data_IF_144678807743
#
_entry.id   IF_144678807743
#
_cell.length_a   1.000
_cell.length_b   1.000
_cell.length_c   1.000
_cell.angle_alpha   90.00
_cell.angle_beta   90.00
_cell.angle_gamma   90.00
#
_symmetry.space_group_name_H-M   'P 1'
#
loop_
_entity.id
_entity.type
_entity.pdbx_description
1 polymer ?
#
# COMPACT_ATOMS: atom_id res chain seq x y z
N UNK A 1 -9.76 20.06 12.55
CA UNK A 1 -10.34 19.28 13.63
C UNK A 1 -9.07 17.75 13.73
N UNK A 2 -8.62 17.31 13.21
CA UNK A 2 -7.56 16.39 13.43
C UNK A 2 -6.56 16.59 15.19
N UNK A 3 -6.20 17.56 15.14
CA UNK A 3 -5.62 18.14 15.97
C UNK A 3 -5.88 18.43 17.83
N UNK A 4 -7.37 18.37 17.55
CA UNK A 4 -8.23 17.56 18.63
C UNK A 4 -8.53 16.45 19.14
N UNK A 5 -8.43 15.64 17.81
CA UNK A 5 -8.74 14.14 18.53
C UNK A 5 -7.18 13.68 18.52
N UNK A 6 -6.05 14.28 18.30
CA UNK A 6 -4.64 14.15 18.65
C UNK A 6 -4.65 14.45 20.66
N UNK A 7 -5.09 15.68 20.73
CA UNK A 7 -4.84 16.27 21.94
C UNK A 7 -5.66 15.24 22.89
N UNK A 8 -7.01 14.69 22.65
CA UNK A 8 -8.01 14.17 23.21
C UNK A 8 -7.35 12.66 24.08
N UNK A 9 -6.40 12.20 22.27
CA UNK A 9 -5.77 10.85 22.69
C UNK A 9 -4.90 11.34 24.04
N UNK A 10 -4.35 12.43 23.89
CA UNK A 10 -3.41 12.72 24.50
C UNK A 10 -3.83 12.98 26.40
N UNK A 11 -5.31 12.80 26.72
CA UNK A 11 -5.66 13.30 27.98
C UNK A 11 -5.82 14.74 28.31
N UNK A 12 -5.38 15.95 26.89
CA UNK A 12 -5.24 16.84 27.29
C UNK A 12 -6.89 17.52 26.60
N UNK A 13 -7.84 17.58 27.76
CA UNK A 13 -9.09 17.79 27.25
C UNK A 13 -9.12 18.84 26.91
N UNK A 14 -8.82 20.35 27.50
CA UNK A 14 -8.52 21.97 26.94
C UNK A 14 -7.79 21.78 25.91
N UNK A 15 -7.01 21.44 25.35
CA UNK A 15 -6.32 21.52 24.00
C UNK A 15 -7.04 20.98 23.16
N UNK A 16 -7.95 20.22 23.15
CA UNK A 16 -8.61 19.28 22.53
C UNK A 16 -9.66 20.00 22.56
N UNK A 17 -10.22 20.80 23.36
CA UNK A 17 -11.61 21.60 23.40
C UNK A 17 -11.61 23.08 22.24
N UNK A 18 -10.44 23.91 23.02
CA UNK A 18 -9.93 24.73 22.02
C UNK A 18 -9.57 23.87 20.92
N UNK A 19 -9.22 23.71 20.11
CA UNK A 19 -9.21 22.86 18.71
C UNK A 19 -10.31 22.71 18.15
N UNK A 20 -11.40 22.45 18.49
CA UNK A 20 -12.76 21.88 18.03
C UNK A 20 -13.41 23.18 17.95
N UNK A 21 -12.89 24.29 19.20
CA UNK A 21 -13.91 25.71 18.75
C UNK A 21 -13.27 26.15 17.32
N UNK A 22 -11.52 26.23 17.55
CA UNK A 22 -11.10 26.30 15.73
C UNK A 22 -11.53 25.51 14.78
N UNK A 23 -11.87 24.22 15.17
CA UNK A 23 -12.64 23.69 14.06
C UNK A 23 -13.59 24.34 13.53
N UNK A 24 -14.95 24.33 14.00
CA UNK A 24 -16.08 25.33 14.02
C UNK A 24 -15.69 26.58 13.78
N UNK A 25 -15.08 27.55 13.67
CA UNK A 25 -14.67 28.91 12.94
C UNK A 25 -14.19 29.01 11.82
N UNK A 26 -13.04 27.76 11.35
CA UNK A 26 -12.84 27.43 10.15
C UNK A 26 -13.31 26.11 9.25
N UNK A 27 -14.18 25.55 9.59
CA UNK A 27 -15.02 24.28 9.28
C UNK A 27 -16.33 23.77 10.07
N UNK A 28 -17.18 24.73 10.09
CA UNK A 28 -18.41 24.28 10.72
C UNK A 28 -19.20 22.94 9.69
N UNK A 29 -18.97 22.12 8.55
CA UNK A 29 -19.49 21.10 8.10
C UNK A 29 -18.65 19.93 8.48
N UNK A 30 -17.44 20.01 9.43
CA UNK A 30 -16.79 19.08 9.83
C UNK A 30 -17.48 17.63 10.14
N UNK A 31 -17.59 16.53 9.45
CA UNK A 31 -18.03 15.32 10.35
C UNK A 31 -18.06 14.92 11.47
N UNK A 32 -18.93 14.95 12.23
CA UNK A 32 -19.27 14.34 13.33
C UNK A 32 -18.68 15.79 14.44
N UNK A 33 -18.24 16.94 14.19
CA UNK A 33 -17.77 18.24 14.62
C UNK A 33 -18.66 17.75 16.38
N UNK A 34 -19.99 18.29 16.42
CA UNK A 34 -21.32 18.50 17.12
C UNK A 34 -20.74 16.96 18.61
N UNK A 35 -21.17 15.98 17.44
CA UNK A 35 -20.76 14.59 18.70
C UNK A 35 -19.12 14.91 19.78
N UNK A 36 -18.00 15.28 18.75
CA UNK A 36 -16.87 15.55 19.36
C UNK A 36 -16.47 16.60 20.53
N UNK A 37 -17.58 17.77 19.91
CA UNK A 37 -17.73 18.69 20.81
C UNK A 37 -18.32 18.31 22.48
N UNK A 38 -19.25 17.17 21.82
CA UNK A 38 -20.49 16.85 23.44
C UNK A 38 -19.37 16.26 24.24
N UNK A 39 -18.43 15.06 23.44
CA UNK A 39 -17.77 13.95 24.31
C UNK A 39 -16.50 14.96 25.22
N UNK A 40 -15.98 15.88 24.18
CA UNK A 40 -14.15 16.63 24.63
C UNK A 40 -14.91 17.11 26.10
N UNK A 41 -16.23 17.52 26.02
CA UNK A 41 -16.64 18.57 26.97
C UNK A 41 -17.56 17.91 28.10
N UNK A 42 -17.67 16.52 28.20
CA UNK A 42 -18.26 15.83 29.09
C UNK A 42 -16.53 15.04 29.72
N UNK A 43 -15.67 15.04 29.53
CA UNK A 43 -14.89 14.39 29.21
C UNK A 43 -13.50 15.58 30.28
N UNK A 44 -13.83 16.48 29.67
CA UNK A 44 -13.32 17.60 30.26
C UNK A 44 -13.62 18.40 31.49
N UNK A 45 -14.89 18.38 31.84
CA UNK A 45 -16.07 18.30 33.21
C UNK A 45 -15.68 17.22 34.39
N UNK A 46 -15.86 15.93 33.74
CA UNK A 46 -15.32 14.84 34.34
C UNK A 46 -13.98 14.85 35.30
N UNK A 47 -13.02 15.52 34.15
CA UNK A 47 -11.98 15.62 34.72
C UNK A 47 -11.36 16.23 35.63
N UNK A 48 -12.24 17.36 36.26
CA UNK A 48 -12.40 18.46 37.26
C UNK A 48 -12.45 19.97 36.75
N UNK A 49 -12.74 20.11 35.49
CA UNK A 49 -13.07 21.19 34.86
C UNK A 49 -11.71 22.19 34.74
N UNK A 50 -11.83 23.82 35.23
CA UNK A 50 -10.90 24.60 34.84
C UNK A 50 -9.71 24.32 36.26
N UNK A 51 -9.87 23.15 37.36
CA UNK A 51 -8.92 23.02 38.18
C UNK A 51 -8.35 21.72 38.00
N UNK A 52 -8.83 21.51 36.67
CA UNK A 52 -7.82 19.95 36.08
C UNK A 52 -6.24 20.82 35.43
N UNK A 53 -5.35 19.68 35.63
CA UNK A 53 -3.67 19.78 34.67
C UNK A 53 -4.07 19.36 33.42
N UNK A 54 -5.20 18.33 32.87
CA UNK A 54 -5.32 18.04 31.98
C UNK A 54 -5.93 18.87 30.80
N UNK A 55 -7.20 19.74 32.03
CA UNK A 55 -7.99 20.82 31.17
C UNK A 55 -7.27 22.37 30.96
N UNK A 56 -5.92 22.34 31.30
CA UNK A 56 -5.11 23.53 30.90
C UNK A 56 -5.12 23.70 29.60
N UNK A 57 -4.91 25.04 28.91
CA UNK A 57 -5.20 24.95 27.27
C UNK A 57 -3.43 25.83 27.00
N UNK A 58 -2.72 25.34 26.52
CA UNK A 58 -1.68 25.72 26.22
C UNK A 58 -1.43 25.46 24.07
N UNK A 59 -2.27 25.32 23.42
CA UNK A 59 -2.82 25.15 22.31
C UNK A 59 -2.82 26.52 21.89
N UNK A 60 -1.84 27.03 20.45
CA UNK A 60 -1.83 28.24 19.96
C UNK A 60 -3.02 27.79 18.73
N UNK A 61 -3.41 28.88 18.36
CA UNK A 61 -4.54 28.91 16.95
C UNK A 61 -3.61 28.68 15.74
N UNK A 62 -2.39 29.73 15.66
CA UNK A 62 -1.82 29.72 14.30
C UNK A 62 -0.37 29.65 15.55
N UNK A 63 0.47 28.74 14.97
CA UNK A 63 2.24 29.14 15.81
C UNK A 63 2.56 30.22 14.84
N UNK A 64 3.35 31.20 15.87
CA UNK A 64 4.31 32.18 14.92
C UNK A 64 5.47 32.10 14.90
N UNK A 65 5.34 31.94 12.97
CA UNK A 65 7.11 31.72 12.70
C UNK A 65 7.48 32.92 12.96
N UNK A 66 7.94 33.14 14.03
CA UNK A 66 8.87 33.94 14.72
C UNK A 66 10.21 33.33 13.98
N UNK A 67 11.32 34.23 13.62
CA UNK A 67 12.45 33.37 12.81
C UNK A 67 13.38 32.71 13.49
N UNK A 68 13.11 31.22 13.16
CA UNK A 68 14.52 30.46 12.82
C UNK A 68 15.57 30.07 14.54
N UNK A 69 15.06 31.09 15.28
CA UNK A 69 16.57 31.15 16.90
C UNK A 69 15.92 30.06 17.78
N UNK A 70 14.82 30.38 17.72
CA UNK A 70 14.16 29.41 19.06
C UNK A 70 14.63 27.68 19.22
N UNK A 71 14.83 27.30 17.73
CA UNK A 71 14.78 25.89 17.84
C UNK A 71 16.10 25.51 17.84
N UNK A 72 17.19 26.65 17.88
CA UNK A 72 18.30 26.46 17.69
C UNK A 72 19.27 26.40 18.95
N UNK A 73 18.30 27.84 20.06
CA UNK A 73 18.49 27.83 21.25
C UNK A 73 18.14 26.76 22.26
N UNK A 74 17.15 26.03 22.18
CA UNK A 74 16.22 24.94 22.48
C UNK A 74 17.14 23.75 22.70
N UNK A 75 18.18 23.80 21.00
CA UNK A 75 19.38 22.37 21.04
C UNK A 75 20.50 23.09 21.89
N UNK A 76 20.39 23.99 21.90
CA UNK A 76 22.17 24.43 22.78
C UNK A 76 22.17 24.37 24.05
N UNK A 77 20.84 24.93 24.63
CA UNK A 77 20.40 24.45 26.36
C UNK A 77 20.53 23.45 26.82
N UNK A 78 20.41 22.48 26.04
CA UNK A 78 20.16 20.81 25.95
C UNK A 78 21.61 19.77 26.19
N UNK A 79 22.35 20.69 25.46
CA UNK A 79 23.81 19.99 25.25
C UNK A 79 24.53 20.50 25.85
N UNK A 80 24.44 21.14 27.69
CA UNK A 80 25.65 21.74 28.43
C UNK A 80 25.67 21.15 29.60
N UNK A 81 25.30 20.29 29.95
CA UNK A 81 25.09 19.85 31.32
C UNK A 81 25.08 18.38 31.92
N UNK A 82 26.37 17.80 31.57
CA UNK A 82 26.89 16.87 32.52
C UNK A 82 28.07 16.92 33.17
N UNK A 83 28.80 17.02 34.50
CA UNK A 83 28.03 16.38 35.54
C UNK A 83 27.62 17.84 36.69
N UNK A 84 28.18 18.11 37.76
CA UNK A 84 28.59 17.22 38.94
C UNK A 84 27.79 17.68 40.12
N UNK A 85 28.09 17.15 41.80
CA UNK A 85 27.24 16.59 42.73
C UNK A 85 27.57 17.17 43.99
N UNK A 86 26.99 17.91 44.74
CA UNK A 86 26.69 17.58 45.94
C UNK A 86 25.68 18.03 46.87
N UNK A 87 24.66 17.29 47.40
CA UNK A 87 24.60 16.72 48.49
C UNK A 87 23.57 17.67 49.65
N UNK A 88 21.79 17.71 49.97
CA UNK A 88 21.52 17.67 51.25
C UNK A 88 20.13 17.30 50.84
N UNK A 89 18.85 17.03 52.02
CA UNK A 89 19.05 15.87 52.49
C UNK A 89 17.82 15.63 53.58
N UNK A 90 17.21 14.17 53.17
CA UNK A 90 16.00 14.04 53.75
C UNK A 90 14.25 15.04 53.46
N UNK A 91 13.09 14.98 53.93
CA UNK A 91 12.21 13.39 54.53
C UNK A 91 11.37 13.79 53.67
N UNK A 92 10.54 12.60 53.14
CA UNK A 92 10.35 11.18 53.39
C UNK A 92 9.05 10.57 54.37
N UNK A 93 7.91 9.97 53.37
CA UNK A 93 6.97 8.79 54.02
C UNK A 93 6.22 8.78 52.72
N UNK A 94 6.45 7.48 52.31
CA UNK A 94 5.57 5.93 52.26
C UNK A 94 4.29 5.65 51.65
N UNK A 95 3.70 4.78 51.35
CA UNK A 95 3.00 4.33 50.15
C UNK A 95 1.63 4.13 50.31
N UNK A 96 1.05 3.88 48.89
CA UNK A 96 -0.29 3.32 48.79
C UNK A 96 -0.29 2.70 47.29
N UNK A 97 -0.44 1.52 47.67
CA UNK A 97 -0.69 -0.67 46.95
C UNK A 97 -1.08 0.52 45.48
N UNK A 98 -0.87 -0.73 44.71
CA UNK A 98 -1.02 -0.61 43.36
C UNK A 98 -2.06 -1.71 43.28
N UNK A 99 -2.95 -1.34 42.03
CA UNK A 99 -3.71 -2.73 41.28
C UNK A 99 -3.79 -2.00 39.83
N UNK A 100 -3.58 -3.54 39.03
CA UNK A 100 -2.93 -3.21 37.63
C UNK A 100 -4.27 -2.74 37.10
N UNK A 101 -3.72 -1.49 35.99
CA UNK A 101 -4.65 -1.06 34.84
C UNK A 101 -4.38 -1.43 33.68
N UNK A 102 -5.53 -1.78 32.73
CA UNK A 102 -4.90 -3.05 31.51
C UNK A 102 -4.20 -2.38 30.45
N UNK A 103 -3.28 -2.55 29.76
CA UNK A 103 -2.76 -2.68 29.01
C UNK A 103 -3.18 -1.71 28.04
N UNK A 104 -2.96 -0.48 27.30
CA UNK A 104 -3.95 0.27 26.90
C UNK A 104 -2.94 -0.02 25.33
N UNK A 105 -3.59 -0.43 24.30
CA UNK A 105 -2.63 -0.46 23.13
C UNK A 105 -2.67 0.33 22.64
N UNK A 106 -1.05 0.80 22.47
CA UNK A 106 -0.95 1.79 21.24
C UNK A 106 -1.62 1.35 19.77
N UNK A 107 -1.73 2.35 19.11
CA UNK A 107 -1.70 1.87 17.69
C UNK A 107 -0.73 1.84 17.22
N UNK A 108 -0.22 0.74 16.66
CA UNK A 108 1.17 -0.23 15.88
C UNK A 108 1.59 0.58 14.82
N UNK A 109 2.46 1.01 15.35
CA UNK A 109 3.49 1.65 14.71
C UNK A 109 4.26 1.19 13.94
N UNK A 110 5.09 1.07 12.80
CA UNK A 110 5.94 1.20 12.14
C UNK A 110 7.47 1.03 12.39
N UNK A 111 8.52 0.02 13.39
CA UNK A 111 10.14 1.07 12.93
C UNK A 111 10.67 0.82 12.29
N UNK A 112 11.83 1.60 11.47
CA UNK A 112 12.71 1.47 10.55
C UNK A 112 12.51 0.33 9.92
N UNK A 113 13.33 -0.55 10.92
CA UNK A 113 13.26 -1.88 10.56
C UNK A 113 12.96 -3.18 10.09
N UNK A 114 11.31 -2.55 10.30
CA UNK A 114 10.37 -3.21 9.80
C UNK A 114 9.65 -2.59 8.74
N UNK A 115 9.89 -1.94 8.30
CA UNK A 115 9.56 -0.72 7.09
C UNK A 115 9.99 -1.83 5.88
N UNK A 116 9.17 -2.66 5.04
CA UNK A 116 8.94 -3.61 3.79
C UNK A 116 8.92 -2.88 2.65
N UNK A 117 9.73 -3.20 1.42
CA UNK A 117 9.58 -2.44 0.04
C UNK A 117 9.13 -3.55 -1.02
N UNK A 118 8.00 -3.60 -1.02
CA UNK A 118 7.73 -5.25 -2.45
C UNK A 118 7.35 -3.89 -3.73
N UNK A 119 7.41 -4.83 -4.67
CA UNK A 119 6.64 -4.18 -6.17
C UNK A 119 6.09 -5.35 -7.12
N UNK A 120 5.45 -5.14 -7.55
CA UNK A 120 4.20 -5.59 -8.81
C UNK A 120 4.28 -5.15 -10.09
N UNK A 121 3.67 -5.40 -11.05
CA UNK A 121 3.58 -4.76 -11.97
C UNK A 121 2.40 -5.27 -13.54
N UNK A 122 2.19 -4.45 -14.09
CA UNK A 122 1.09 -5.08 -15.16
C UNK A 122 1.79 -4.95 -16.83
N UNK A 123 1.19 -4.80 -17.75
CA UNK A 123 1.46 -4.32 -19.03
C UNK A 123 1.90 -3.13 -19.43
N UNK A 124 0.98 -2.24 -18.04
CA UNK A 124 0.77 -0.36 -18.48
C UNK A 124 1.56 -0.41 -17.11
N UNK A 125 1.81 -0.63 -15.56
CA UNK A 125 2.18 -0.14 -14.77
C UNK A 125 3.28 -0.79 -13.76
N UNK A 126 3.75 -0.10 -13.22
CA UNK A 126 4.46 -0.71 -12.42
C UNK A 126 4.29 0.06 -10.36
N UNK A 127 3.72 -1.17 -9.67
CA UNK A 127 3.08 -0.38 -8.66
C UNK A 127 4.25 -1.25 -7.55
N UNK A 128 4.20 0.34 -6.27
CA UNK A 128 5.46 -0.08 -5.64
C UNK A 128 5.08 0.20 -4.10
N UNK A 129 5.01 -0.75 -3.64
CA UNK A 129 4.39 -0.51 -1.88
C UNK A 129 5.37 -0.78 -0.78
N UNK A 130 5.13 0.48 -0.02
CA UNK A 130 6.34 0.41 0.79
C UNK A 130 5.12 0.38 2.45
N UNK A 131 5.57 -0.42 2.93
CA UNK A 131 4.68 -1.65 4.23
C UNK A 131 5.29 -0.83 5.46
N UNK A 132 4.54 0.35 5.47
CA UNK A 132 4.69 1.17 7.10
C UNK A 132 2.93 2.00 7.68
N UNK A 133 3.26 1.21 8.84
CA UNK A 133 2.26 1.62 9.63
C UNK A 133 2.05 3.26 9.96
N UNK A 134 1.40 4.20 10.18
CA UNK A 134 1.14 5.32 10.58
C UNK A 134 1.55 6.02 9.51
N UNK A 135 1.72 6.59 8.35
CA UNK A 135 2.22 7.31 7.73
C UNK A 135 1.76 8.79 7.70
N UNK A 136 1.87 9.62 8.43
CA UNK A 136 1.59 10.88 8.24
C UNK A 136 1.52 11.37 6.90
N UNK A 137 -0.04 11.46 6.16
CA UNK A 137 -0.38 11.84 4.72
C UNK A 137 0.51 13.60 4.74
N UNK A 138 -0.20 14.31 5.27
CA UNK A 138 0.44 15.81 5.04
C UNK A 138 1.71 15.90 5.21
N UNK A 139 2.81 15.18 5.95
CA UNK A 139 4.31 15.31 5.71
C UNK A 139 4.73 14.29 4.78
N UNK A 140 4.12 13.37 4.28
CA UNK A 140 4.95 12.83 2.89
C UNK A 140 4.89 13.09 1.65
N UNK A 141 6.13 13.07 1.58
CA UNK A 141 6.53 13.69 0.12
C UNK A 141 6.52 12.89 -1.11
N UNK A 142 5.78 12.62 -1.71
CA UNK A 142 6.14 11.50 -3.76
C UNK A 142 6.51 12.39 -4.59
N UNK A 143 7.48 12.26 -5.40
CA UNK A 143 7.99 12.95 -6.48
C UNK A 143 8.39 12.19 -7.52
N UNK A 144 7.91 12.14 -8.83
CA UNK A 144 8.07 11.56 -10.18
C UNK A 144 8.69 12.21 -11.03
N UNK A 145 9.55 11.88 -11.35
CA UNK A 145 10.48 12.69 -13.31
C UNK A 145 10.28 11.33 -14.03
N UNK A 146 10.74 11.70 -15.01
CA UNK A 146 11.12 10.87 -15.72
C UNK A 146 12.37 9.89 -15.92
N UNK A 147 12.28 8.40 -15.29
CA UNK A 147 12.62 7.46 -15.22
C UNK A 147 13.82 7.67 -13.63
N UNK A 148 12.76 8.50 -12.61
CA UNK A 148 13.05 8.56 -11.17
C UNK A 148 11.85 8.31 -10.27
N UNK A 149 12.10 7.51 -8.97
CA UNK A 149 11.31 8.22 -8.03
C UNK A 149 11.34 8.58 -7.06
N UNK A 150 11.41 9.68 -6.14
CA UNK A 150 11.31 9.98 -4.80
C UNK A 150 10.57 9.95 -3.70
N UNK A 151 11.10 9.39 -2.78
CA UNK A 151 9.77 9.14 -1.72
C UNK A 151 10.60 9.45 -0.26
N UNK A 152 10.15 10.38 0.65
CA UNK A 152 10.22 11.07 1.93
C UNK A 152 9.08 11.02 2.99
N UNK A 153 9.41 10.52 3.95
CA UNK A 153 7.92 10.78 5.09
C UNK A 153 8.67 10.48 6.30
N UNK A 154 8.32 10.92 7.41
CA UNK A 154 8.46 10.76 9.03
C UNK A 154 8.09 9.72 9.49
N UNK A 155 8.46 8.74 10.08
CA UNK A 155 8.64 7.67 11.01
C UNK A 155 8.43 8.12 12.41
N UNK A 156 6.96 8.03 12.50
CA UNK A 156 6.53 8.29 13.98
C UNK A 156 7.19 7.05 15.20
N UNK A 157 7.57 6.07 15.08
CA UNK A 157 7.71 5.11 15.50
C UNK A 157 8.98 5.22 15.93
N UNK A 158 10.10 6.22 15.67
CA UNK A 158 11.28 6.01 15.37
C UNK A 158 12.10 7.16 15.57
N UNK A 159 11.25 8.41 15.37
CA UNK A 159 11.36 9.47 15.09
C UNK A 159 12.66 10.07 14.19
N UNK A 160 12.51 9.62 13.07
CA UNK A 160 13.19 9.67 12.15
C UNK A 160 12.65 9.95 10.54
N UNK A 161 13.49 10.41 9.62
CA UNK A 161 12.84 9.86 8.38
C UNK A 161 13.15 9.01 7.39
N UNK A 162 12.19 8.41 6.90
CA UNK A 162 12.62 7.38 5.99
C UNK A 162 12.45 7.83 4.27
N UNK A 163 13.19 7.27 3.58
CA UNK A 163 13.51 8.03 2.55
C UNK A 163 14.25 6.44 1.32
N UNK A 164 13.17 6.91 0.37
CA UNK A 164 13.11 5.35 -0.49
C UNK A 164 13.54 6.01 -1.92
N UNK A 165 14.23 5.84 -2.70
CA UNK A 165 14.95 6.74 -3.77
C UNK A 165 15.22 5.71 -4.87
N UNK A 166 14.39 5.54 -5.82
CA UNK A 166 14.54 4.55 -6.94
C UNK A 166 14.79 5.15 -8.44
N UNK A 167 16.08 5.88 -8.45
CA UNK A 167 16.82 6.27 -9.15
C UNK A 167 18.34 5.85 -9.54
N UNK A 168 18.50 5.72 -11.00
CA UNK A 168 17.78 5.32 -12.27
C UNK A 168 16.63 3.99 -12.14
N UNK A 169 15.17 4.25 -12.52
CA UNK A 169 14.29 3.86 -12.93
C UNK A 169 14.86 2.38 -14.03
N UNK A 170 14.24 1.25 -14.30
CA UNK A 170 14.32 0.32 -15.43
C UNK A 170 14.14 0.98 -16.49
N UNK A 171 12.78 1.86 -16.78
CA UNK A 171 12.88 2.64 -17.68
C UNK A 171 12.25 4.01 -17.51
N UNK A 172 11.77 4.80 -17.96
CA UNK A 172 11.78 6.03 -17.96
C UNK A 172 9.58 5.47 -17.48
N UNK A 173 9.24 6.99 -17.65
CA UNK A 173 7.59 6.89 -16.59
C UNK A 173 6.91 7.80 -16.99
N UNK A 174 5.64 7.64 -17.52
CA UNK A 174 4.51 8.96 -17.35
C UNK A 174 4.58 9.53 -16.35
N UNK A 175 5.40 10.71 -15.75
CA UNK A 175 5.26 11.39 -14.51
C UNK A 175 4.01 11.85 -13.94
N UNK A 176 3.54 12.15 -14.80
CA UNK A 176 1.88 13.03 -14.84
C UNK A 176 0.82 12.07 -14.78
N UNK A 177 0.96 10.72 -15.42
CA UNK A 177 -0.22 9.47 -14.83
C UNK A 177 0.14 8.89 -14.01
N UNK A 178 1.51 8.82 -13.73
CA UNK A 178 1.54 8.25 -12.48
C UNK A 178 1.03 8.69 -10.91
N UNK A 179 0.70 8.14 -9.81
CA UNK A 179 -0.17 8.17 -8.88
C UNK A 179 0.55 7.79 -7.36
N UNK A 180 0.17 8.34 -6.21
CA UNK A 180 -0.06 7.46 -5.05
C UNK A 180 -0.91 7.70 -4.45
N UNK A 181 -1.08 6.64 -3.33
CA UNK A 181 -2.20 6.28 -2.25
C UNK A 181 -1.40 6.06 -0.63
N UNK A 182 -1.44 7.17 0.35
CA UNK A 182 -1.34 6.43 1.75
C UNK A 182 -2.77 6.00 2.43
N UNK A 183 -2.55 4.58 2.76
CA UNK A 183 -3.49 4.08 4.03
C UNK A 183 -2.71 3.73 5.08
N UNK A 184 -3.21 3.35 6.39
CA UNK A 184 -3.10 2.55 7.12
C UNK A 184 -1.97 2.31 7.52
N UNK A 185 -1.34 1.29 6.88
CA UNK A 185 -0.47 0.70 6.71
C UNK A 185 0.12 0.12 5.74
N UNK A 186 -0.03 1.22 4.45
CA UNK A 186 0.86 1.21 3.43
C UNK A 186 0.89 2.47 2.20
N UNK A 187 2.25 2.81 1.60
CA UNK A 187 2.10 3.77 0.64
C UNK A 187 1.97 2.98 0.26
N UNK A 188 1.13 3.25 -1.34
CA UNK A 188 0.64 2.59 -2.58
C UNK A 188 0.84 3.57 -3.30
N UNK A 189 2.18 3.17 -4.78
CA UNK A 189 2.50 4.27 -5.48
C UNK A 189 2.50 3.67 -7.29
N UNK A 190 2.02 4.04 -8.27
CA UNK A 190 1.54 3.08 -8.98
C UNK A 190 2.15 4.44 -9.95
N UNK A 191 3.33 3.44 -10.69
CA UNK A 191 4.26 3.99 -11.64
C UNK A 191 3.36 3.70 -13.53
N UNK A 192 3.05 4.59 -14.17
CA UNK A 192 2.92 4.34 -15.56
C UNK A 192 4.13 4.40 -16.50
N UNK A 193 4.11 2.90 -16.87
CA UNK A 193 5.50 3.12 -17.77
C UNK A 193 5.37 3.90 -19.43
N UNK A 194 6.34 4.23 -19.57
CA UNK A 194 6.00 5.01 -20.86
C UNK A 194 6.02 4.32 -22.02
N UNK A 195 6.25 2.97 -21.92
CA UNK A 195 6.59 2.24 -23.20
C UNK A 195 5.60 1.04 -22.78
N UNK A 196 4.55 0.83 -22.85
CA UNK A 196 3.57 -0.26 -22.38
C UNK A 196 4.04 -1.28 -23.39
N UNK A 197 3.98 -2.58 -22.69
CA UNK A 197 3.93 -4.22 -22.84
C UNK A 197 5.44 -4.48 -22.56
N UNK A 198 6.33 -3.86 -22.14
CA UNK A 198 7.62 -3.99 -21.63
C UNK A 198 7.79 -4.48 -20.09
N UNK A 199 7.63 -5.79 -19.84
CA UNK A 199 8.11 -6.45 -18.73
C UNK A 199 9.59 -6.08 -17.35
N UNK A 200 9.57 -5.33 -17.00
CA UNK A 200 10.45 -5.33 -16.23
C UNK A 200 11.49 -5.87 -15.09
N UNK A 201 12.84 -6.76 -15.29
CA UNK A 201 13.57 -7.79 -14.63
C UNK A 201 13.50 -7.06 -13.16
N UNK A 202 13.76 -5.57 -12.53
CA UNK A 202 14.11 -5.52 -11.42
C UNK A 202 13.65 -3.80 -11.91
N UNK A 203 12.98 -3.48 -10.63
CA UNK A 203 12.84 -1.83 -10.08
C UNK A 203 13.70 -0.91 -11.09
N UNK A 204 15.07 -1.25 -10.77
CA UNK A 204 16.29 -0.60 -11.16
C UNK A 204 17.26 -1.17 -13.04
N UNK A 205 17.42 -0.43 -13.64
CA UNK A 205 18.10 -0.90 -14.94
C UNK A 205 19.35 -2.12 -14.20
N UNK A 206 19.51 -3.07 -15.08
CA UNK A 206 20.49 -4.09 -15.05
C UNK A 206 21.68 -3.00 -14.66
N UNK A 207 23.06 -3.25 -13.90
CA UNK A 207 24.33 -2.98 -14.19
C UNK A 207 25.21 -3.13 -15.09
N UNK A 208 25.35 -2.12 -16.32
CA UNK A 208 25.99 -2.46 -17.18
C UNK A 208 27.36 -2.80 -16.57
N UNK A 209 27.95 -4.31 -16.96
CA UNK A 209 29.15 -4.33 -16.90
C UNK A 209 30.22 -3.21 -17.94
N UNK A 210 30.68 -1.85 -17.40
CA UNK A 210 31.28 -1.35 -18.28
C UNK A 210 32.34 -1.84 -18.75
N UNK A 211 32.79 -2.79 -19.64
CA UNK A 211 33.68 -3.01 -20.60
C UNK A 211 34.42 -1.69 -20.97
N UNK A 212 35.11 -0.68 -20.98
CA UNK A 212 35.37 0.35 -21.77
C UNK A 212 35.78 0.38 -23.24
N UNK A 213 34.34 0.93 -23.92
CA UNK A 213 34.87 0.58 -25.77
C UNK A 213 35.46 2.24 -25.60
N UNK A 214 36.23 1.84 -27.25
CA UNK A 214 36.89 3.68 -27.09
C UNK A 214 35.70 4.50 -27.88
N UNK A 215 35.41 5.45 -27.48
CA UNK A 215 34.66 6.36 -28.76
C UNK A 215 34.90 6.38 -29.51
N UNK A 216 33.91 6.43 -30.68
CA UNK A 216 34.12 6.64 -31.96
C UNK A 216 33.55 7.48 -32.17
N UNK A 217 34.01 8.52 -33.13
CA UNK A 217 34.00 9.88 -33.39
C UNK A 217 33.05 10.49 -34.13
N UNK A 218 31.51 11.03 -34.15
CA UNK A 218 30.83 11.09 -35.42
C UNK A 218 31.09 12.83 -35.48
N UNK A 219 31.00 13.16 -37.13
CA UNK A 219 31.19 14.32 -37.34
C UNK A 219 30.18 14.56 -38.79
N UNK A 220 29.27 15.69 -39.55
CA UNK A 220 28.11 15.55 -40.18
C UNK A 220 28.69 15.55 -41.26
N UNK A 221 27.18 16.17 -42.87
CA UNK A 221 27.45 16.52 -43.46
C UNK A 221 27.98 16.36 -44.83
N UNK A 222 27.22 15.84 -45.86
CA UNK A 222 27.04 17.05 -47.12
C UNK A 222 25.72 16.24 -48.02
N UNK A 223 25.35 17.21 -48.94
CA UNK A 223 24.63 16.98 -50.07
C UNK A 223 24.97 16.94 -51.15
N UNK A 224 24.42 15.53 -52.31
CA UNK A 224 24.39 16.23 -53.68
C UNK A 224 23.02 14.76 -54.14
N UNK A 225 22.63 15.43 -54.94
CA UNK A 225 21.91 14.72 -55.57
C UNK A 225 22.25 13.84 -57.30
N UNK A 226 21.41 13.21 -57.82
CA UNK A 226 21.18 13.39 -59.19
C UNK A 226 20.23 12.12 -60.31
N UNK A 227 18.90 11.90 -60.14
CA UNK A 227 18.23 10.80 -61.37
C UNK A 227 18.85 9.63 -61.52
N UNK A 228 17.92 8.51 -61.90
CA UNK A 228 16.10 8.37 -61.77
C UNK A 228 15.70 7.78 -62.57
N UNK A 229 14.85 7.12 -62.50
CA UNK A 229 13.58 6.10 -63.05
C UNK A 229 13.91 4.40 -63.30
N UNK A 230 13.00 3.48 -63.10
CA UNK A 230 11.81 3.55 -63.20
C UNK A 230 11.20 2.23 -62.99
N UNK A 231 10.41 2.35 -62.26
CA UNK A 231 9.21 1.31 -61.98
C UNK A 231 7.99 0.50 -63.59
N UNK A 232 7.89 -0.54 -63.68
CA UNK A 232 7.26 -1.44 -62.74
C UNK A 232 7.12 -2.28 -62.26
N UNK A 233 6.39 -3.16 -61.61
CA UNK A 233 6.19 -4.25 -61.22
C UNK A 233 7.02 -5.81 -61.20
N UNK A 234 6.73 -6.62 -60.43
CA UNK A 234 5.72 -7.69 -59.47
C UNK A 234 5.63 -8.20 -58.23
N UNK A 235 4.63 -8.95 -58.11
CA UNK A 235 4.24 -9.95 -56.80
C UNK A 235 5.34 -10.00 -55.68
N UNK A 236 4.57 -10.07 -54.53
CA UNK A 236 4.84 -11.18 -53.38
C UNK A 236 3.79 -11.77 -52.87
N UNK A 237 3.57 -13.00 -52.31
CA UNK A 237 4.95 -13.45 -51.37
C UNK A 237 4.86 -15.19 -51.77
N UNK A 238 5.72 -16.18 -51.85
CA UNK A 238 5.66 -17.16 -52.33
C UNK A 238 5.41 -18.26 -50.86
N UNK A 239 3.85 -18.60 -51.08
CA UNK A 239 3.75 -19.51 -49.64
C UNK A 239 3.40 -21.11 -49.96
N UNK A 240 3.34 -22.17 -49.14
CA UNK A 240 2.95 -23.37 -49.54
C UNK A 240 3.72 -24.58 -50.36
N UNK A 241 4.59 -25.11 -49.86
CA UNK A 241 4.21 -26.54 -50.40
C UNK A 241 5.16 -27.04 -49.56
N UNK A 242 4.35 -28.01 -48.57
CA UNK A 242 4.61 -29.89 -47.96
C UNK A 242 3.46 -30.25 -47.88
N UNK A 243 3.45 -31.47 -48.40
CA UNK A 243 2.57 -32.38 -48.21
C UNK A 243 3.01 -34.09 -48.72
N UNK A 244 2.34 -34.65 -48.04
CA UNK A 244 2.10 -36.45 -48.86
C UNK A 244 3.31 -37.16 -48.58
N UNK A 245 3.73 -38.30 -48.18
CA UNK A 245 2.95 -39.56 -47.77
C UNK A 245 3.61 -39.58 -46.19
N UNK A 246 2.73 -41.08 -45.47
CA UNK A 246 2.07 -41.08 -45.76
C UNK A 246 1.35 -41.53 -44.21
N UNK A 247 0.23 -42.73 -44.00
CA UNK A 247 -0.54 -42.75 -42.42
C UNK A 247 -0.79 -43.55 -41.72
N UNK A 248 -0.85 -43.42 -40.30
CA UNK A 248 -1.53 -44.48 -39.54
C UNK A 248 -3.05 -44.16 -38.99
N UNK A 249 -3.44 -44.82 -38.18
CA UNK A 249 -4.81 -44.74 -38.04
C UNK A 249 -5.14 -44.51 -36.26
N UNK A 250 -5.91 -43.41 -35.96
CA UNK A 250 -6.83 -44.15 -35.02
C UNK A 250 -6.39 -42.57 -33.66
N UNK A 251 -7.73 -42.24 -33.09
CA UNK A 251 -8.25 -41.28 -32.07
C UNK A 251 -7.19 -39.73 -31.78
N UNK A 252 -8.01 -39.02 -32.50
CA UNK A 252 -7.47 -37.44 -32.16
C UNK A 252 -8.28 -37.13 -31.02
N UNK A 253 -8.13 -36.82 -29.53
CA UNK A 253 -8.87 -36.59 -28.64
C UNK A 253 -10.21 -35.34 -28.98
N UNK A 254 -11.71 -35.29 -28.46
CA UNK A 254 -12.65 -34.58 -29.33
C UNK A 254 -11.84 -32.65 -28.88
N UNK A 255 -12.74 -32.01 -29.76
CA UNK A 255 -12.28 -30.53 -29.45
C UNK A 255 -13.16 -29.87 -28.19
N UNK A 256 -12.44 -29.05 -27.81
CA UNK A 256 -12.94 -28.66 -25.95
C UNK A 256 -14.42 -27.65 -26.69
N UNK A 257 -15.10 -28.00 -25.67
CA UNK A 257 -16.56 -27.35 -26.29
C UNK A 257 -16.07 -25.33 -26.03
N UNK A 258 -16.90 -24.87 -26.69
CA UNK A 258 -17.26 -23.57 -26.97
C UNK A 258 -16.89 -22.76 -25.96
N UNK A 259 -16.00 -21.88 -25.71
CA UNK A 259 -16.27 -20.66 -24.65
C UNK A 259 -16.77 -19.45 -24.80
N UNK A 260 -18.19 -20.23 -24.19
CA UNK A 260 -19.32 -19.17 -24.11
C UNK A 260 -18.87 -17.95 -23.71
N UNK A 261 -19.36 -16.90 -24.39
CA UNK A 261 -18.42 -15.68 -24.41
C UNK A 261 -18.19 -15.02 -23.18
N UNK A 262 -17.24 -14.04 -23.25
CA UNK A 262 -16.50 -13.18 -22.11
C UNK A 262 -17.33 -12.70 -21.31
N UNK A 263 -17.50 -12.92 -20.02
CA UNK A 263 -18.29 -12.48 -18.74
C UNK A 263 -18.06 -10.90 -19.11
N UNK A 264 -19.15 -9.77 -18.83
CA UNK A 264 -19.02 -8.60 -18.83
C UNK A 264 -18.96 -8.14 -17.62
N UNK A 265 -18.09 -7.92 -16.71
CA UNK A 265 -17.33 -7.79 -15.66
C UNK A 265 -17.95 -6.36 -15.06
N UNK A 266 -18.64 -5.32 -15.39
CA UNK A 266 -19.17 -4.09 -15.23
C UNK A 266 -20.23 -4.38 -15.00
N UNK A 267 -20.69 -5.23 -15.15
CA UNK A 267 -22.24 -5.41 -15.44
C UNK A 267 -22.84 -6.65 -14.38
N UNK A 268 -21.90 -6.82 -13.42
CA UNK A 268 -21.65 -7.72 -12.13
C UNK A 268 -21.77 -6.81 -10.87
N UNK A 269 -20.83 -5.03 -10.77
CA UNK A 269 -21.51 -4.42 -9.86
C UNK A 269 -22.97 -3.99 -9.58
N UNK A 270 -23.66 -3.65 -10.48
CA UNK A 270 -24.82 -3.54 -10.66
C UNK A 270 -26.16 -3.70 -9.93
N UNK A 271 -25.62 -4.93 -9.41
CA UNK A 271 -27.06 -5.73 -8.39
C UNK A 271 -26.15 -5.62 -6.59
N UNK A 272 -26.56 -4.84 -6.21
CA UNK A 272 -26.71 -4.70 -4.40
C UNK A 272 -27.65 -5.42 -4.49
N UNK A 273 -27.56 -6.61 -3.01
CA UNK A 273 -28.97 -6.86 -2.81
C UNK A 273 -27.79 -6.76 -1.08
N UNK A 274 -29.21 -5.98 0.26
CA UNK A 274 -28.85 -5.45 0.70
C UNK A 274 -27.73 -6.08 2.44
N UNK A 275 -27.18 -7.45 1.99
CA UNK A 275 -26.99 -8.01 2.77
C UNK A 275 -25.31 -9.11 2.79
N UNK A 276 -24.10 -8.60 2.69
CA UNK A 276 -23.07 -8.97 2.13
C UNK A 276 -21.86 -8.30 3.50
N UNK A 277 -21.21 -9.32 4.30
CA UNK A 277 -20.37 -8.78 5.17
C UNK A 277 -18.58 -8.75 5.14
N UNK A 278 -18.81 -7.67 3.91
CA UNK A 278 -17.46 -6.90 3.54
C UNK A 278 -16.48 -7.70 2.80
N UNK A 279 -16.10 -8.97 2.62
CA UNK A 279 -15.20 -9.22 1.44
C UNK A 279 -15.93 -9.77 -0.16
N UNK A 280 -14.95 -8.93 -0.89
CA UNK A 280 -15.67 -9.50 -2.38
C UNK A 280 -14.90 -11.02 -2.47
N UNK A 281 -13.60 -11.70 -1.86
CA UNK A 281 -13.44 -12.80 -1.92
C UNK A 281 -15.15 -13.77 -1.44
N UNK A 282 -15.64 -13.67 -1.21
CA UNK A 282 -16.95 -14.38 -0.60
C UNK A 282 -18.05 -14.28 -1.62
N UNK A 283 -18.34 -13.11 -2.02
CA UNK A 283 -19.47 -13.09 -3.16
C UNK A 283 -19.35 -13.50 -4.20
N UNK A 284 -18.05 -13.43 -4.90
CA UNK A 284 -16.92 -15.07 -5.77
C UNK A 284 -17.78 -15.94 -5.64
N UNK A 285 -17.28 -16.95 -4.12
CA UNK A 285 -17.47 -17.60 -3.94
C UNK A 285 -19.39 -17.98 -3.90
N UNK A 286 -20.22 -17.39 -3.08
CA UNK A 286 -21.79 -17.55 -3.07
C UNK A 286 -22.22 -17.89 -5.42
N UNK A 287 -21.23 -17.05 -6.14
CA UNK A 287 -22.04 -16.56 -7.52
C UNK A 287 -21.42 -17.98 -7.86
N UNK A 288 -19.73 -18.34 -7.87
CA UNK A 288 -19.60 -19.72 -8.57
C UNK A 288 -19.99 -20.76 -7.61
N UNK A 289 -20.82 -20.91 -6.53
CA UNK A 289 -21.89 -21.90 -5.99
C UNK A 289 -23.19 -22.41 -6.04
N UNK A 290 -23.74 -20.94 -6.30
CA UNK A 290 -25.22 -20.18 -7.43
C UNK A 290 -25.21 -21.14 -8.59
N UNK A 291 -24.53 -20.53 -9.36
CA UNK A 291 -24.87 -21.11 -11.05
C UNK A 291 -23.56 -22.46 -11.47
N UNK A 292 -22.75 -23.03 -10.02
CA UNK A 292 -22.34 -24.51 -10.32
C UNK A 292 -23.22 -25.77 -10.47
N UNK A 293 -23.36 -26.65 -11.49
CA UNK A 293 -24.04 -28.34 -11.29
C UNK A 293 -23.37 -28.82 -9.57
N UNK A 294 -24.77 -29.72 -9.79
CA UNK A 294 -24.55 -30.87 -7.89
C UNK A 294 -23.15 -31.12 -7.97
N UNK A 295 -22.73 -31.32 -8.98
CA UNK A 295 -21.05 -32.44 -8.90
C UNK A 295 -20.14 -31.20 -8.61
N UNK A 296 -20.11 -30.10 -9.11
CA UNK A 296 -18.86 -29.21 -9.08
C UNK A 296 -19.52 -28.45 -7.48
N UNK A 297 -20.73 -28.34 -7.22
CA UNK A 297 -21.09 -27.74 -5.74
C UNK A 297 -20.40 -29.27 -4.98
N UNK A 298 -20.41 -30.28 -5.11
CA UNK A 298 -19.75 -30.96 -4.02
C UNK A 298 -18.51 -31.34 -4.02
N UNK A 299 -18.06 -31.62 -5.26
CA UNK A 299 -16.42 -30.93 -5.29
C UNK A 299 -16.15 -29.70 -4.33
N UNK A 300 -16.85 -28.71 -4.58
CA UNK A 300 -15.96 -27.30 -4.32
C UNK A 300 -16.23 -27.35 -2.64
N UNK A 301 -17.01 -27.77 -1.91
CA UNK A 301 -17.39 -28.33 -0.76
C UNK A 301 -16.78 -28.91 -0.24
N UNK A 302 -16.49 -30.30 -0.89
CA UNK A 302 -15.82 -31.20 -0.11
C UNK A 302 -14.07 -30.58 -0.50
N UNK A 303 -14.00 -30.16 -1.16
CA UNK A 303 -12.35 -29.12 -1.58
C UNK A 303 -12.34 -28.22 -0.62
N UNK A 304 -13.16 -27.24 -0.02
CA UNK A 304 -13.23 -26.22 1.09
C UNK A 304 -12.66 -27.03 2.50
N UNK A 305 -13.64 -27.70 2.44
CA UNK A 305 -13.74 -28.40 4.32
C UNK A 305 -12.51 -29.63 4.20
N UNK A 306 -11.63 -30.31 3.36
CA UNK A 306 -10.75 -30.88 3.66
C UNK A 306 -9.71 -30.07 3.70
N UNK A 307 -9.77 -29.17 2.78
CA UNK A 307 -8.04 -27.70 2.53
C UNK A 307 -8.11 -27.04 3.55
N UNK A 308 -9.31 -26.91 4.85
CA UNK A 308 -9.23 -26.06 5.49
C UNK A 308 -9.66 -24.84 5.04
N UNK A 309 -10.12 -24.43 3.65
CA UNK A 309 -10.37 -23.50 2.83
C UNK A 309 -8.97 -23.24 2.18
N UNK A 310 -7.81 -23.63 2.53
CA UNK A 310 -6.72 -23.39 1.18
C UNK A 310 -7.04 -23.38 0.04
N UNK A 311 -7.90 -24.87 -0.66
CA UNK A 311 -7.91 -24.81 -1.88
C UNK A 311 -9.49 -24.95 -2.54
N UNK A 312 -9.60 -25.01 -3.44
CA UNK A 312 -10.80 -25.25 -3.85
C UNK A 312 -10.95 -25.64 -6.11
N UNK A 313 -11.38 -27.07 -5.75
CA UNK A 313 -11.70 -27.98 -6.71
C UNK A 313 -13.14 -28.14 -7.78
N UNK A 314 -13.56 -27.87 -8.43
CA UNK A 314 -14.59 -27.92 -8.89
C UNK A 314 -15.08 -29.30 -9.70
N UNK A 315 -14.21 -30.39 -9.92
CA UNK A 315 -13.73 -31.44 -10.02
C UNK A 315 -14.26 -32.90 -9.50
N UNK A 316 -15.73 -32.89 -9.61
CA UNK A 316 -15.83 -33.95 -8.44
C UNK A 316 -15.32 -35.66 -8.58
N UNK A 317 -14.89 -35.63 -9.69
CA UNK A 317 -14.02 -37.11 -10.36
C UNK A 317 -12.62 -36.93 -9.81
N UNK A 318 -12.23 -36.06 -9.03
CA UNK A 318 -10.48 -36.31 -9.05
C UNK A 318 -10.69 -36.13 -7.38
N UNK A 319 -11.36 -34.99 -6.37
CA UNK A 319 -11.70 -34.78 -5.33
C UNK A 319 -12.72 -35.75 -4.85
N UNK A 320 -13.90 -36.52 -5.40
CA UNK A 320 -14.31 -37.65 -5.16
C UNK A 320 -13.22 -38.71 -4.19
N UNK A 321 -12.43 -39.02 -5.53
CA UNK A 321 -11.47 -40.49 -4.71
C UNK A 321 -10.21 -39.57 -4.23
N UNK A 322 -9.73 -38.61 -4.40
CA UNK A 322 -8.62 -38.13 -3.69
C UNK A 322 -8.86 -36.97 -2.74
N UNK A 323 -8.09 -36.89 -1.36
CA UNK A 323 -8.39 -35.87 -0.21
C UNK A 323 -7.52 -34.44 -0.97
N UNK A 324 -7.93 -33.44 -0.69
CA UNK A 324 -7.45 -32.29 -1.34
C UNK A 324 -6.65 -32.13 0.17
N UNK A 325 -5.32 -31.93 0.08
CA UNK A 325 -4.46 -31.55 1.08
C UNK A 325 -4.56 -29.59 1.26
N UNK A 326 -4.33 -29.57 2.92
CA UNK A 326 -4.02 -28.17 3.10
C UNK A 326 -2.57 -27.87 2.95
N UNK A 327 -2.59 -27.04 1.86
CA UNK A 327 -1.20 -26.29 1.12
C UNK A 327 -1.39 -24.82 2.25
N UNK A 328 -0.42 -24.87 3.57
CA UNK A 328 -0.06 -23.83 4.45
C UNK A 328 0.80 -22.79 3.50
N UNK A 329 0.10 -21.35 3.75
CA UNK A 329 1.13 -20.25 2.80
C UNK A 329 2.09 -20.28 3.46
N UNK A 330 3.24 -20.01 3.24
CA UNK A 330 4.84 -20.15 3.00
C UNK A 330 5.56 -19.27 4.50
N UNK A 331 6.00 -20.07 5.23
CA UNK A 331 6.12 -19.97 6.69
C UNK A 331 5.13 -20.33 7.95
N UNK A 332 4.03 -21.07 7.07
CA UNK A 332 3.29 -21.59 8.18
C UNK A 332 3.32 -23.34 8.42
N UNK A 333 2.77 -23.48 9.23
CA UNK A 333 3.01 -24.86 9.59
C UNK A 333 1.54 -25.18 10.19
N UNK A 334 1.12 -26.52 9.14
CA UNK A 334 -0.49 -27.05 9.34
C UNK A 334 -0.44 -27.39 10.35
N UNK A 335 -1.20 -27.08 11.26
CA UNK A 335 -1.24 -27.80 13.00
C UNK A 335 -2.61 -28.53 12.88
N UNK A 336 -2.55 -29.86 12.97
CA UNK A 336 -3.69 -30.83 13.04
C UNK A 336 -4.26 -30.19 14.36
N UNK A 337 -5.07 -30.21 15.01
CA UNK A 337 -5.87 -30.46 16.65
C UNK A 337 -6.11 -31.26 16.64
N UNK A 338 -5.73 -32.04 18.11
CA UNK A 338 -6.63 -32.84 18.58
C UNK A 338 -7.38 -32.90 20.03
#
# INVERSE_FOLDING_TARGET
FRRAVAYYGLGQYGNARRCLIWTRKFNEKERGLGMWQAKVTADWERAGGDGAVCNRVTAVEKPTLTEKEDIDEMFRQQAGKEEDNSKAKGKGKEPVREKPVAAVVKPASTTIDKIRVEWYQTGANVTIEILCKGIPKEDATVKFKEGQLLVKFPVLASNCNYEYNATPLHQNIDAEKSTFRITPHKLEITLVKQVQGVKWSEIYPAQAKTEPQPPTSTDPTYLAETTGGTNPSSLAPFEESIRAHNGNEGLEPPPPPPFKGSVNWDKVLEQEDDNDDGDPMHSFFQKLYKDADPDSRRAMMKSYQESNGTTLSTSWGEVGMKTTETVAPDGMEAKKWQ
#
